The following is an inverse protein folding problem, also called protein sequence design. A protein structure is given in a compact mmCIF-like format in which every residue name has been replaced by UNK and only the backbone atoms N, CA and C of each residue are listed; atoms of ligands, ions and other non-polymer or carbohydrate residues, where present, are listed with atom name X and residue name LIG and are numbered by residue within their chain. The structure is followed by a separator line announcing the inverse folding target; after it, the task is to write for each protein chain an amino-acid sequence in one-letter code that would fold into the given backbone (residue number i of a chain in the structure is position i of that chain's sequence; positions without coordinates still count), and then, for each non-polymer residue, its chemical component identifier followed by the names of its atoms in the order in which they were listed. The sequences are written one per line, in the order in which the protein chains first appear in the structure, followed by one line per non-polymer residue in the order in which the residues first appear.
data_IF_027396881235
#
_entry.id   IF_027396881235
#
_cell.length_a   1.000
_cell.length_b   1.000
_cell.length_c   1.000
_cell.angle_alpha   90.00
_cell.angle_beta   90.00
_cell.angle_gamma   90.00
#
_symmetry.space_group_name_H-M   'P 1'
#
loop_
_entity.id
_entity.type
_entity.pdbx_description
1 polymer ?
#
# COMPACT_ATOMS: atom_id res chain seq x y z
N UNK A 1 -2.27 2.82 -6.23
CA UNK A 1 -2.73 2.66 -7.79
C UNK A 1 -1.71 1.47 -8.31
N UNK A 2 -2.20 0.94 -9.39
CA UNK A 2 -1.33 -0.11 -9.92
C UNK A 2 -0.60 1.39 -11.35
N UNK A 3 0.25 0.60 -11.73
CA UNK A 3 0.82 1.81 -12.80
C UNK A 3 0.69 0.72 -14.08
N UNK A 4 0.33 1.76 -15.09
CA UNK A 4 -0.21 0.86 -16.63
C UNK A 4 0.93 0.30 -17.31
N UNK A 5 1.35 -0.59 -17.71
CA UNK A 5 2.56 -1.22 -18.23
C UNK A 5 3.56 -1.73 -17.39
N UNK A 6 3.38 -1.25 -15.75
CA UNK A 6 4.18 -1.68 -15.11
C UNK A 6 3.96 -2.78 -13.87
N UNK A 7 2.90 -2.44 -12.97
CA UNK A 7 2.36 -3.16 -12.38
C UNK A 7 0.65 -3.59 -12.34
N UNK A 8 0.61 -3.81 -13.85
CA UNK A 8 -0.96 -4.27 -14.08
C UNK A 8 -1.61 -5.23 -13.31
N UNK A 9 -2.47 -5.04 -12.77
CA UNK A 9 -3.51 -6.29 -11.33
C UNK A 9 -2.44 -7.01 -10.75
N UNK A 10 -1.36 -6.13 -10.19
CA UNK A 10 -1.17 -6.56 -8.98
C UNK A 10 -1.38 -6.11 -7.82
N UNK A 11 -1.29 -7.09 -6.84
CA UNK A 11 -1.66 -7.52 -5.60
C UNK A 11 -0.36 -6.40 -4.59
N UNK A 12 -0.74 -5.97 -3.26
CA UNK A 12 0.90 -5.17 -2.25
C UNK A 12 1.55 -6.71 -2.42
N UNK A 13 0.66 -8.17 -2.24
CA UNK A 13 2.01 -9.18 -2.04
C UNK A 13 2.72 -9.50 -3.25
N UNK A 14 1.89 -8.95 -4.58
CA UNK A 14 2.90 -9.26 -6.03
C UNK A 14 4.06 -8.19 -5.93
N UNK A 15 3.60 -7.04 -5.01
CA UNK A 15 4.82 -5.89 -5.19
C UNK A 15 6.30 -6.66 -4.37
N UNK A 16 5.83 -6.76 -3.17
CA UNK A 16 6.64 -7.42 -2.14
C UNK A 16 7.71 -8.62 -2.79
N UNK A 17 6.76 -9.65 -3.27
CA UNK A 17 7.23 -10.44 -4.05
C UNK A 17 8.47 -10.04 -4.90
N UNK A 18 7.81 -9.39 -5.99
CA UNK A 18 9.07 -8.82 -7.23
C UNK A 18 10.28 -8.14 -6.25
N UNK A 19 10.29 -7.71 -4.96
CA UNK A 19 11.20 -6.86 -4.73
C UNK A 19 12.38 -7.89 -4.37
N UNK A 20 11.61 -8.92 -2.96
CA UNK A 20 12.19 -9.72 -2.84
C UNK A 20 12.87 -10.62 -3.62
N UNK A 21 12.26 -10.56 -4.90
CA UNK A 21 12.91 -11.74 -5.87
C UNK A 21 13.86 -10.74 -5.89
N UNK A 22 13.99 -9.99 -6.63
CA UNK A 22 15.17 -8.84 -6.89
C UNK A 22 16.36 -8.96 -5.91
N UNK A 23 16.27 -8.98 -4.55
CA UNK A 23 17.06 -8.87 -3.40
C UNK A 23 17.90 -10.17 -3.30
N UNK A 24 16.88 -11.26 -3.70
CA UNK A 24 17.15 -12.65 -3.42
C UNK A 24 16.65 -13.02 -1.91
N UNK A 25 16.03 -12.37 -0.77
CA UNK A 25 15.62 -12.68 0.13
C UNK A 25 14.44 -11.95 0.62
N UNK A 26 13.84 -12.09 1.79
CA UNK A 26 13.25 -11.29 2.86
C UNK A 26 13.79 -10.63 3.46
N UNK A 27 13.50 -9.06 3.31
CA UNK A 27 14.12 -7.91 4.23
C UNK A 27 12.92 -7.35 4.97
N UNK A 28 11.43 -7.51 4.91
CA UNK A 28 10.61 -6.57 5.14
C UNK A 28 10.04 -6.90 6.72
N UNK A 29 10.30 -6.13 7.60
CA UNK A 29 9.66 -6.18 9.04
C UNK A 29 8.11 -6.10 8.99
N UNK A 30 7.30 -4.78 7.76
CA UNK A 30 6.42 -4.12 8.03
C UNK A 30 6.54 -3.96 6.83
N UNK A 31 4.81 -4.39 6.29
CA UNK A 31 4.02 -3.34 5.09
C UNK A 31 3.16 -2.58 5.34
N UNK A 32 3.14 -1.37 5.25
CA UNK A 32 1.88 -0.05 5.26
C UNK A 32 0.86 -0.48 3.94
N UNK A 33 0.00 -0.54 3.98
CA UNK A 33 -1.17 -0.94 3.21
C UNK A 33 -2.68 0.19 3.57
N UNK A 34 -2.94 1.16 2.26
CA UNK A 34 -3.62 2.05 1.99
C UNK A 34 -5.70 1.09 2.25
N UNK A 35 -6.27 1.31 3.45
CA UNK A 35 -7.68 0.79 3.60
C UNK A 35 -8.90 1.77 3.77
N UNK A 36 -7.96 3.35 3.27
CA UNK A 36 -9.26 4.50 3.23
C UNK A 36 -10.14 4.28 1.59
N UNK A 37 -11.35 5.06 1.95
CA UNK A 37 -11.63 4.99 0.98
C UNK A 37 -11.36 6.10 -0.50
N UNK A 38 -11.53 5.58 -1.52
CA UNK A 38 -11.03 6.68 -2.75
C UNK A 38 -12.70 6.75 -3.43
N UNK A 39 -12.75 8.18 -3.03
CA UNK A 39 -14.10 8.22 -4.31
C UNK A 39 -14.38 7.63 -5.55
N UNK A 40 -15.43 7.67 -5.97
CA UNK A 40 -15.77 7.34 -7.26
C UNK A 40 -15.01 8.67 -8.22
N UNK A 41 -14.88 9.47 -8.06
CA UNK A 41 -14.56 10.97 -8.83
C UNK A 41 -13.28 10.39 -9.41
N UNK A 42 -12.23 9.91 -8.58
CA UNK A 42 -10.84 9.60 -8.48
C UNK A 42 -10.87 8.74 -9.22
N UNK A 43 -11.59 7.66 -8.60
CA UNK A 43 -11.37 6.22 -9.17
C UNK A 43 -11.59 5.93 -10.49
N UNK A 44 -11.96 6.75 -11.53
CA UNK A 44 -12.87 7.24 -12.74
C UNK A 44 -11.62 7.51 -13.38
N UNK A 45 -11.07 8.64 -12.98
CA UNK A 45 -10.09 9.55 -13.18
C UNK A 45 -8.62 8.63 -13.42
N UNK A 46 -8.76 7.62 -12.67
CA UNK A 46 -7.28 6.18 -12.16
C UNK A 46 -7.43 5.21 -13.86
N UNK A 47 -8.76 5.24 -14.04
CA UNK A 47 -9.44 3.85 -14.75
C UNK A 47 -9.00 4.55 -16.22
N UNK A 48 -9.34 5.60 -16.15
CA UNK A 48 -8.57 6.26 -17.56
C UNK A 48 -7.41 6.30 -17.97
N UNK A 49 -6.57 6.36 -16.85
CA UNK A 49 -5.43 5.87 -17.14
C UNK A 49 -4.82 4.58 -17.13
N UNK A 50 -6.07 3.63 -16.53
CA UNK A 50 -5.45 2.13 -17.06
C UNK A 50 -4.98 1.56 -15.52
N UNK A 51 -4.79 2.62 -13.97
CA UNK A 51 -4.49 2.28 -12.91
C UNK A 51 -6.21 2.31 -11.98
N UNK A 52 -5.88 1.25 -11.41
CA UNK A 52 -6.28 0.62 -10.02
C UNK A 52 -6.49 0.81 -9.16
N UNK A 53 -7.22 0.80 -7.99
CA UNK A 53 -6.73 0.67 -6.33
C UNK A 53 -6.08 -0.58 -6.42
N UNK A 54 -4.65 -0.66 -6.03
CA UNK A 54 -3.82 -1.91 -5.46
C UNK A 54 -4.37 -2.83 -4.34
N UNK A 55 -5.08 -3.92 -4.47
CA UNK A 55 -6.04 -4.84 -3.62
C UNK A 55 -4.20 -5.14 -2.14
N UNK A 56 -4.98 -5.21 -1.16
CA UNK A 56 -3.57 -5.09 -0.05
C UNK A 56 -3.76 -7.06 -0.18
N UNK A 57 -4.53 -7.73 -0.15
CA UNK A 57 -4.75 -9.11 -0.03
C UNK A 57 -4.08 -9.83 1.26
N UNK A 58 -4.42 -8.75 2.09
CA UNK A 58 -4.05 -9.49 3.73
C UNK A 58 -3.54 -10.63 3.98
N UNK A 59 -4.42 -11.54 3.71
CA UNK A 59 -4.12 -13.42 3.57
C UNK A 59 -2.94 -13.60 2.89
N UNK A 60 -2.57 -13.16 1.75
CA UNK A 60 -1.23 -13.21 1.16
C UNK A 60 -0.29 -12.57 1.37
N UNK A 61 -0.37 -11.33 2.31
CA UNK A 61 0.67 -10.46 2.96
C UNK A 61 1.12 -11.11 4.56
N UNK A 62 0.44 -11.94 4.62
CA UNK A 62 0.40 -12.93 6.34
C UNK A 62 1.37 -13.95 6.05
N UNK A 63 1.46 -14.61 4.47
CA UNK A 63 1.64 -15.71 4.22
C UNK A 63 3.61 -15.09 4.02
N UNK A 64 3.98 -13.71 4.28
CA UNK A 64 5.21 -13.55 3.64
C UNK A 64 6.16 -13.53 4.90
N UNK A 65 5.51 -13.91 6.14
CA UNK A 65 6.10 -13.41 7.41
C UNK A 65 6.88 -11.99 7.99
N UNK A 66 5.73 -10.95 7.72
CA UNK A 66 5.92 -9.63 8.29
C UNK A 66 4.29 -8.66 8.77
N UNK A 67 4.68 -7.69 9.15
CA UNK A 67 3.44 -7.68 10.14
C UNK A 67 3.28 -6.20 9.00
N UNK A 68 1.59 -6.64 8.85
CA UNK A 68 0.78 -5.76 7.82
C UNK A 68 0.20 -4.65 8.42
N UNK A 69 0.01 -3.52 8.56
CA UNK A 69 -0.46 -2.42 8.75
C UNK A 69 -1.50 -1.80 8.16
N UNK A 70 -2.89 -1.81 8.36
CA UNK A 70 -3.58 -1.66 7.23
C UNK A 70 -4.10 0.16 8.01
N UNK A 71 -4.04 0.92 7.22
CA UNK A 71 -4.52 2.58 7.90
C UNK A 71 -4.97 3.50 6.47
N UNK A 72 -6.45 4.19 6.98
CA UNK A 72 -6.28 5.01 5.78
C UNK A 72 -5.32 6.66 5.78
N UNK A 73 -5.34 6.07 4.53
CA UNK A 73 -3.78 7.16 4.04
C UNK A 73 -4.21 7.97 2.94
N UNK A 74 -5.82 7.82 2.42
CA UNK A 74 -6.01 8.87 0.86
C UNK A 74 -6.21 10.07 1.77
N UNK A 75 -5.53 11.00 1.01
CA UNK A 75 -5.20 12.46 0.71
C UNK A 75 -6.93 12.89 0.52
N UNK A 76 -6.73 14.11 1.17
CA UNK A 76 -8.46 14.91 0.90
C UNK A 76 -8.15 15.75 -0.13
N UNK A 77 -7.24 15.46 -0.83
CA UNK A 77 -6.94 16.31 -2.15
C UNK A 77 -7.35 15.91 -3.62
N UNK A 78 -7.55 15.93 -4.27
CA UNK A 78 -8.26 15.72 -6.31
C UNK A 78 -7.41 14.41 -6.44
N UNK A 79 -5.90 14.28 -5.51
CA UNK A 79 -5.76 13.00 -6.10
C UNK A 79 -5.24 12.42 -5.09
N UNK A 80 -5.31 10.47 -5.59
CA UNK A 80 -5.27 10.13 -4.61
C UNK A 80 -4.76 9.02 -4.15
N UNK A 81 -3.55 9.97 -3.25
CA UNK A 81 -2.22 9.80 -3.18
C UNK A 81 -1.98 9.60 -1.34
N UNK A 82 -1.27 9.49 -0.81
CA UNK A 82 -0.87 9.30 0.72
C UNK A 82 -1.37 10.64 0.99
N UNK A 83 -1.73 10.71 2.06
CA UNK A 83 -1.09 11.95 3.20
C UNK A 83 -0.49 12.11 3.92
N UNK A 84 0.49 13.18 3.35
CA UNK A 84 2.01 12.97 4.72
C UNK A 84 1.70 12.65 6.02
N UNK A 85 0.79 13.34 6.24
CA UNK A 85 0.71 13.53 8.23
C UNK A 85 -0.23 12.23 8.81
N UNK A 86 -0.87 11.42 7.58
CA UNK A 86 -1.39 10.43 8.07
C UNK A 86 -0.60 9.15 8.17
N UNK A 87 0.02 9.18 6.53
CA UNK A 87 1.27 8.21 6.52
C UNK A 87 2.39 8.68 7.68
N UNK A 88 3.18 9.58 8.18
CA UNK A 88 3.96 10.39 9.45
C UNK A 88 3.73 9.39 10.54
N UNK A 89 1.98 9.71 11.08
CA UNK A 89 1.16 9.28 12.23
C UNK A 89 1.27 7.71 12.15
N UNK A 90 1.36 7.04 11.22
CA UNK A 90 1.58 5.04 11.06
C UNK A 90 2.95 4.73 10.83
N UNK A 91 4.03 5.52 11.15
CA UNK A 91 5.02 5.26 10.77
C UNK A 91 5.95 5.63 12.29
N UNK A 92 5.56 6.72 12.96
CA UNK A 92 5.43 7.34 14.35
C UNK A 92 4.70 6.12 15.00
N UNK A 93 3.84 5.70 15.25
CA UNK A 93 3.10 4.86 15.96
C UNK A 93 3.38 3.52 16.13
N UNK A 94 3.71 3.08 14.71
CA UNK A 94 4.60 1.94 14.80
C UNK A 94 6.18 1.61 15.17
N UNK A 95 7.08 3.14 15.13
CA UNK A 95 8.18 2.88 15.93
C UNK A 95 8.18 2.78 17.52
N UNK A 96 7.26 3.78 18.13
CA UNK A 96 7.13 3.46 18.84
C UNK A 96 6.06 2.89 20.04
N UNK A 97 5.73 1.89 18.92
CA UNK A 97 4.98 0.94 19.97
C UNK A 97 5.45 -0.01 20.77
N UNK A 98 5.04 0.25 21.60
CA UNK A 98 5.81 -0.97 22.94
C UNK A 98 7.18 -0.21 23.32
N UNK A 99 7.49 1.00 22.95
CA UNK A 99 8.02 2.12 24.39
C UNK A 99 7.52 2.43 25.19
N UNK A 100 8.16 2.22 26.49
CA UNK A 100 7.15 2.99 27.77
C UNK A 100 6.72 4.72 27.66
#
# INVERSE_FOLDING_TARGET
MTENGETDNFSAADHLKVIMKHIGQQIFDYVVVNNGFIDQERLDRYLEEKAVPVEASVAELQELDLEVIEADLVSDTEVAWHDPHKLARVIFDTLYRGKP
#
